data_IF_022313063062
#
_entry.id   IF_022313063062
#
_cell.length_a   1.000
_cell.length_b   1.000
_cell.length_c   1.000
_cell.angle_alpha   90.00
_cell.angle_beta   90.00
_cell.angle_gamma   90.00
#
_symmetry.space_group_name_H-M   'P 1'
#
loop_
_entity.id
_entity.type
_entity.pdbx_description
1 polymer ?
#
# COMPACT_ATOMS: atom_id res chain seq x y z
N UNK A 1 33.95 0.96 23.47
CA UNK A 1 33.05 0.49 23.16
C UNK A 1 32.85 0.20 21.89
N UNK A 2 33.07 -0.47 20.71
CA UNK A 2 33.43 -0.77 19.46
C UNK A 2 32.37 -0.79 18.94
N UNK A 3 31.91 -0.84 17.55
CA UNK A 3 31.06 -1.44 16.87
C UNK A 3 31.08 -3.03 16.84
N UNK A 4 31.83 -3.75 16.51
CA UNK A 4 32.25 -4.66 17.16
C UNK A 4 31.38 -5.93 18.27
N UNK A 5 31.85 -4.87 19.48
CA UNK A 5 31.58 -5.23 20.78
C UNK A 5 30.03 -5.21 20.75
N UNK A 6 29.20 -4.30 19.84
CA UNK A 6 27.82 -3.91 20.27
C UNK A 6 26.70 -5.07 19.35
N UNK A 7 27.78 -5.31 17.93
CA UNK A 7 27.07 -6.74 17.71
C UNK A 7 27.67 -8.09 17.81
N UNK A 8 28.22 -8.10 18.85
CA UNK A 8 28.71 -8.94 19.30
C UNK A 8 27.22 -10.11 20.20
N UNK A 9 27.24 -11.31 19.11
CA UNK A 9 26.04 -12.55 19.60
C UNK A 9 24.80 -11.90 18.84
N UNK A 10 24.16 -11.57 17.91
CA UNK A 10 23.71 -10.95 17.06
C UNK A 10 23.83 -11.33 15.47
N UNK A 11 22.68 -12.27 15.02
CA UNK A 11 22.79 -13.16 13.60
C UNK A 11 23.12 -12.16 12.77
N UNK A 12 24.33 -12.48 12.07
CA UNK A 12 25.36 -11.25 10.80
C UNK A 12 24.32 -12.05 9.68
N UNK A 13 22.94 -12.73 9.84
CA UNK A 13 22.47 -12.81 8.43
C UNK A 13 21.15 -13.54 9.68
N UNK A 14 19.61 -12.95 8.78
CA UNK A 14 18.32 -13.28 8.86
C UNK A 14 17.91 -14.18 7.71
N UNK A 15 17.76 -15.76 8.00
CA UNK A 15 16.84 -16.25 7.20
C UNK A 15 15.51 -15.86 7.05
N UNK A 16 15.04 -15.42 5.88
CA UNK A 16 13.71 -15.02 5.94
C UNK A 16 12.87 -16.13 4.65
N UNK A 17 11.39 -16.44 5.23
CA UNK A 17 11.18 -17.52 4.72
C UNK A 17 10.76 -17.11 3.21
N UNK A 18 10.83 -17.82 1.60
CA UNK A 18 10.87 -17.31 0.47
C UNK A 18 9.12 -17.19 -0.01
N UNK A 19 8.35 -16.59 0.81
CA UNK A 19 6.99 -16.87 0.69
C UNK A 19 6.35 -15.67 0.55
N UNK A 20 5.00 -15.52 -0.30
CA UNK A 20 4.20 -14.23 -0.50
C UNK A 20 4.09 -13.55 0.71
N UNK A 21 3.60 -12.49 0.62
CA UNK A 21 2.79 -11.94 1.37
C UNK A 21 1.05 -12.44 1.33
N UNK A 22 0.75 -12.67 0.62
CA UNK A 22 -0.91 -13.54 0.47
C UNK A 22 -0.65 -15.07 1.55
N UNK A 23 0.65 -15.70 0.94
CA UNK A 23 0.80 -16.99 2.46
C UNK A 23 1.12 -16.29 3.92
N UNK A 24 1.76 -15.44 3.72
CA UNK A 24 1.72 -14.73 5.21
C UNK A 24 0.99 -14.29 5.98
N UNK A 25 -0.32 -14.24 5.37
CA UNK A 25 -1.34 -13.32 5.91
C UNK A 25 -2.22 -14.38 5.85
N UNK A 26 -2.96 -15.22 5.20
CA UNK A 26 -3.18 -16.86 5.04
C UNK A 26 -2.68 -17.10 6.32
N UNK A 27 -1.51 -17.62 6.23
CA UNK A 27 -1.03 -18.26 7.83
C UNK A 27 -1.33 -17.86 9.13
N UNK A 28 -1.64 -16.53 9.32
CA UNK A 28 -1.34 -15.63 10.66
C UNK A 28 -2.98 -15.52 10.59
N UNK A 29 -4.24 -15.45 9.76
CA UNK A 29 -5.33 -15.32 9.71
C UNK A 29 -6.17 -16.73 10.26
N UNK A 30 -5.27 -17.66 9.56
CA UNK A 30 -5.65 -19.24 10.21
C UNK A 30 -5.33 -19.44 11.56
N UNK A 31 -3.98 -19.26 11.96
CA UNK A 31 -3.28 -19.43 13.06
C UNK A 31 -4.15 -18.23 14.25
N UNK A 32 -4.71 -17.59 13.77
CA UNK A 32 -4.66 -15.97 15.15
C UNK A 32 -6.03 -15.17 14.72
N UNK A 33 -6.89 -15.71 13.56
CA UNK A 33 -8.28 -15.08 13.22
C UNK A 33 -9.05 -14.41 14.37
N UNK A 34 -9.59 -15.17 15.29
CA UNK A 34 -10.51 -14.88 16.53
C UNK A 34 -9.47 -13.57 17.59
N UNK A 35 -7.76 -13.04 17.02
CA UNK A 35 -7.64 -12.17 18.20
C UNK A 35 -7.46 -11.10 17.11
N UNK A 36 -7.42 -9.71 18.03
CA UNK A 36 -7.44 -8.35 17.43
C UNK A 36 -5.97 -8.14 16.78
N UNK A 37 -6.48 -7.63 15.34
CA UNK A 37 -5.19 -7.03 14.76
C UNK A 37 -4.57 -5.69 14.96
N UNK A 38 -5.95 -4.77 14.47
CA UNK A 38 -6.40 -3.76 15.10
C UNK A 38 -6.79 -2.99 15.68
N UNK A 39 -6.90 -2.11 16.33
CA UNK A 39 -7.75 -0.68 17.10
C UNK A 39 -7.55 0.71 16.76
N UNK A 40 -8.87 1.26 16.38
CA UNK A 40 -9.05 2.92 16.04
C UNK A 40 -10.06 3.16 17.14
N UNK A 41 -9.87 3.67 18.33
CA UNK A 41 -10.68 4.03 19.06
C UNK A 41 -11.07 3.00 19.54
N UNK A 42 -12.76 2.96 19.50
CA UNK A 42 -13.58 1.76 19.84
C UNK A 42 -13.70 0.78 18.98
N UNK A 43 -13.38 1.13 17.83
CA UNK A 43 -13.37 0.13 16.67
C UNK A 43 -12.30 -1.02 16.72
N UNK A 44 -12.85 -2.05 16.22
CA UNK A 44 -11.15 -3.18 15.99
C UNK A 44 -11.53 -4.37 15.23
N UNK A 45 -10.59 -4.19 14.55
CA UNK A 45 -10.56 -5.75 13.30
C UNK A 45 -9.88 -7.02 13.92
N UNK A 46 -10.28 -8.11 13.93
CA UNK A 46 -9.54 -9.35 13.69
C UNK A 46 -7.96 -9.38 12.65
N UNK A 47 -7.59 -10.35 13.30
CA UNK A 47 -6.87 -10.94 11.90
C UNK A 47 -7.72 -11.79 10.59
N UNK A 48 -8.43 -12.05 11.15
CA UNK A 48 -9.78 -12.93 10.02
C UNK A 48 -10.19 -11.68 9.34
N UNK A 49 -10.75 -10.76 10.11
CA UNK A 49 -11.67 -9.69 9.76
C UNK A 49 -10.73 -9.15 8.53
N UNK A 50 -9.21 -8.47 8.81
CA UNK A 50 -8.39 -7.82 8.13
C UNK A 50 -7.77 -8.82 6.91
N UNK A 51 -7.41 -10.10 7.20
CA UNK A 51 -7.32 -10.76 5.70
C UNK A 51 -8.34 -10.97 4.85
N UNK A 52 -9.85 -11.08 5.32
CA UNK A 52 -11.38 -11.00 4.48
C UNK A 52 -11.06 -9.59 4.05
N UNK A 53 -10.93 -8.64 4.60
CA UNK A 53 -11.12 -7.32 3.90
C UNK A 53 -10.09 -7.16 2.85
N UNK A 54 -8.93 -7.33 3.24
CA UNK A 54 -7.63 -7.64 2.47
C UNK A 54 -7.92 -7.94 0.88
N UNK A 55 -9.04 -9.56 1.05
CA UNK A 55 -9.17 -10.04 -0.12
C UNK A 55 -10.37 -9.71 -0.77
N UNK A 56 -10.77 -8.99 0.01
CA UNK A 56 -12.08 -8.52 -0.78
C UNK A 56 -11.50 -7.00 -1.76
N UNK A 57 -10.45 -6.33 -0.98
CA UNK A 57 -9.99 -5.36 -1.74
C UNK A 57 -9.28 -5.65 -3.28
N UNK A 58 -8.48 -6.95 -2.89
CA UNK A 58 -7.81 -7.21 -3.62
C UNK A 58 -8.42 -7.67 -4.95
N UNK A 59 -9.72 -8.85 -4.52
CA UNK A 59 -10.30 -9.07 -5.80
C UNK A 59 -11.14 -8.17 -6.57
N UNK A 60 -11.91 -7.05 -5.72
CA UNK A 60 -12.39 -5.91 -6.39
C UNK A 60 -11.13 -5.06 -7.53
N UNK A 61 -10.15 -4.91 -6.91
CA UNK A 61 -8.97 -3.87 -7.67
C UNK A 61 -8.48 -5.00 -8.95
N UNK A 62 -8.71 -6.39 -8.69
CA UNK A 62 -8.15 -7.29 -10.03
C UNK A 62 -9.71 -6.99 -10.85
N UNK A 63 -10.51 -7.03 -10.56
CA UNK A 63 -12.19 -6.90 -11.33
C UNK A 63 -12.06 -5.42 -12.12
N UNK A 64 -11.59 -4.52 -11.40
CA UNK A 64 -11.25 -3.34 -12.28
C UNK A 64 -10.18 -3.22 -12.90
N UNK A 65 -9.04 -4.14 -13.37
CA UNK A 65 -8.34 -4.47 -14.46
C UNK A 65 -7.18 -3.64 -13.56
N UNK A 66 -6.73 -3.71 -12.48
CA UNK A 66 -5.71 -3.25 -12.03
C UNK A 66 -4.82 -4.46 -11.81
N UNK A 67 -3.54 -4.40 -12.70
CA UNK A 67 -2.80 -5.42 -12.91
C UNK A 67 -0.93 -5.42 -11.59
N UNK A 68 -0.73 -6.67 -11.89
CA UNK A 68 0.74 -6.81 -11.36
C UNK A 68 1.76 -5.40 -12.07
N UNK A 69 2.21 -5.19 -10.26
CA UNK A 69 3.13 -4.06 -10.71
C UNK A 69 2.32 -2.22 -10.97
N UNK A 70 0.79 -2.26 -11.35
CA UNK A 70 0.62 -0.91 -11.31
C UNK A 70 0.74 -0.22 -9.60
N UNK A 71 0.71 1.02 -9.77
CA UNK A 71 0.54 1.73 -8.42
C UNK A 71 -0.91 2.48 -8.09
N UNK A 72 -0.64 1.69 -6.69
CA UNK A 72 -2.32 1.89 -6.18
C UNK A 72 -1.64 3.46 -4.97
N UNK A 73 -2.09 4.92 -5.06
CA UNK A 73 -1.64 5.47 -4.34
C UNK A 73 -2.74 5.59 -2.95
N UNK A 74 -2.53 5.67 -2.09
CA UNK A 74 -3.04 5.38 -0.63
C UNK A 74 -3.03 7.02 0.09
N UNK A 75 -3.66 8.03 -0.05
CA UNK A 75 -3.73 9.11 0.83
C UNK A 75 -4.54 9.10 1.85
N UNK A 76 -4.43 8.23 3.05
CA UNK A 76 -5.09 8.36 4.47
C UNK A 76 -4.55 8.19 5.57
N UNK A 77 -4.84 8.49 6.45
CA UNK A 77 -4.18 8.28 8.06
C UNK A 77 -4.37 7.17 8.91
N UNK A 78 -3.22 7.00 9.51
CA UNK A 78 -3.12 5.58 10.14
C UNK A 78 -4.27 5.63 10.69
N UNK A 79 -5.34 4.61 10.51
CA UNK A 79 -6.94 4.09 10.51
C UNK A 79 -6.86 3.12 10.58
N UNK A 80 -8.15 2.41 10.95
CA UNK A 80 -8.98 0.91 10.79
C UNK A 80 -8.48 0.49 9.04
N UNK A 81 -9.08 1.17 8.71
CA UNK A 81 -8.92 0.76 7.00
C UNK A 81 -7.73 0.49 6.15
N UNK A 82 -6.83 1.28 7.12
CA UNK A 82 -5.64 1.62 6.08
C UNK A 82 -4.50 0.59 5.74
N UNK A 83 -4.67 -0.45 6.76
CA UNK A 83 -4.09 -1.51 6.87
C UNK A 83 -4.37 -2.39 5.68
N UNK A 84 -5.96 -2.64 5.74
CA UNK A 84 -6.71 -3.70 4.70
C UNK A 84 -6.66 -3.17 3.17
N UNK A 85 -6.40 -1.52 3.08
CA UNK A 85 -6.44 -1.40 1.81
C UNK A 85 -4.82 -1.12 1.28
N UNK A 86 -3.62 -1.62 2.22
CA UNK A 86 -2.25 -1.71 1.94
C UNK A 86 -1.93 -2.92 1.60
N UNK A 87 -2.88 -3.73 2.41
CA UNK A 87 -2.68 -5.22 2.35
C UNK A 87 -3.37 -5.89 0.84
N UNK A 88 -4.96 -5.29 0.66
CA UNK A 88 -5.45 -5.83 -0.82
C UNK A 88 -5.00 -5.34 -1.79
N UNK A 89 -4.73 -4.03 -1.94
CA UNK A 89 -2.84 -3.65 -2.57
C UNK A 89 -2.34 -4.41 -3.23
N UNK A 90 -1.47 -4.92 -2.29
CA UNK A 90 -0.18 -6.40 -2.54
C UNK A 90 -0.77 -7.23 -2.88
N UNK A 91 -2.28 -8.26 -2.22
CA UNK A 91 -2.62 -8.94 -2.50
C UNK A 91 -3.31 -8.72 -4.38
N UNK A 92 -3.45 -7.48 -4.39
CA UNK A 92 -4.07 -7.79 -6.31
C UNK A 92 -2.93 -7.71 -7.16
N UNK A 93 -1.40 -7.93 -6.12
CA UNK A 93 -0.05 -7.55 -7.09
C UNK A 93 0.18 -6.62 -7.58
N UNK A 94 -0.52 -5.34 -7.15
CA UNK A 94 -0.09 -3.76 -7.19
C UNK A 94 0.75 -3.29 -6.37
N UNK A 95 1.51 -2.63 -6.67
CA UNK A 95 2.69 -1.85 -5.32
C UNK A 95 1.76 -0.82 -4.66
N UNK A 96 1.54 -0.44 -3.00
CA UNK A 96 0.92 0.34 -2.61
C UNK A 96 1.90 1.65 -2.52
N UNK A 97 0.93 2.47 -2.64
CA UNK A 97 2.13 3.94 -2.86
C UNK A 97 1.08 5.12 -1.81
N UNK A 98 2.17 4.93 0.08
CA UNK A 98 1.53 5.34 0.76
C UNK A 98 2.29 7.17 0.47
N UNK A 99 1.22 7.71 0.50
CA UNK A 99 1.45 9.32 0.46
C UNK A 99 1.36 10.27 2.13
N UNK A 100 1.87 10.78 2.28
CA UNK A 100 0.95 11.61 3.20
C UNK A 100 0.01 12.72 3.31
N UNK A 101 -0.90 12.17 4.00
CA UNK A 101 -2.51 13.09 3.66
C UNK A 101 -2.39 14.23 3.86
N UNK A 102 -1.16 15.10 4.67
CA UNK A 102 -0.89 16.41 4.96
C UNK A 102 -0.28 16.93 3.97
N UNK A 103 0.52 16.52 3.10
CA UNK A 103 1.25 16.80 2.07
C UNK A 103 0.47 17.56 0.91
N UNK A 104 0.76 19.63 0.81
CA UNK A 104 -0.03 19.95 -0.43
C UNK A 104 -0.65 19.62 -1.35
N UNK A 105 -1.58 19.46 -1.87
CA UNK A 105 -1.93 18.71 -3.18
C UNK A 105 -0.97 19.40 -4.63
N UNK A 106 -0.35 20.39 -4.41
CA UNK A 106 1.08 20.96 -5.79
C UNK A 106 1.87 19.80 -5.75
N UNK A 107 2.15 19.54 -4.27
CA UNK A 107 3.50 18.49 -3.94
C UNK A 107 2.81 17.34 -4.24
N UNK A 108 1.84 16.95 -3.42
CA UNK A 108 0.88 15.33 -4.19
C UNK A 108 0.78 15.34 -5.61
N UNK A 109 1.08 16.21 -6.52
CA UNK A 109 0.52 15.99 -8.21
C UNK A 109 1.83 16.05 -8.26
N UNK A 110 3.25 16.30 -8.07
CA UNK A 110 4.68 16.38 -8.37
C UNK A 110 4.64 14.95 -8.17
N UNK A 111 4.20 13.94 -6.84
CA UNK A 111 4.10 12.72 -6.70
C UNK A 111 3.52 12.00 -7.49
N UNK A 112 2.60 12.09 -7.30
CA UNK A 112 1.39 11.29 -8.17
C UNK A 112 2.29 11.61 -9.83
N UNK A 113 2.79 12.14 -10.95
CA UNK A 113 3.29 12.48 -11.74
C UNK A 113 4.64 11.68 -11.96
N UNK A 114 5.17 11.26 -10.78
CA UNK A 114 6.29 10.48 -10.46
C UNK A 114 6.27 9.20 -10.71
N UNK A 115 5.09 8.63 -10.00
CA UNK A 115 4.91 6.93 -10.14
C UNK A 115 3.71 6.63 -10.54
N UNK A 116 2.93 7.41 -10.93
CA UNK A 116 1.74 7.62 -12.52
C UNK A 116 1.29 6.69 -11.64
N UNK A 117 0.10 6.66 -10.53
CA UNK A 117 -1.00 5.92 -10.17
C UNK A 117 -2.04 5.61 -10.73
N UNK A 118 -2.83 4.07 -10.83
CA UNK A 118 -3.97 4.04 -11.83
C UNK A 118 -4.99 3.70 -10.47
N UNK A 119 -4.93 3.63 -9.35
CA UNK A 119 -6.51 3.82 -8.41
C UNK A 119 -5.71 5.03 -7.39
N UNK A 120 -6.81 5.19 -6.73
CA UNK A 120 -6.68 6.30 -5.37
C UNK A 120 -7.36 5.68 -4.34
N UNK A 121 -7.22 5.21 -2.98
CA UNK A 121 -7.59 5.25 -1.96
C UNK A 121 -7.35 6.79 -1.09
N UNK A 122 -8.90 7.13 -0.65
CA UNK A 122 -8.47 8.74 0.36
C UNK A 122 -9.27 8.64 1.59
N UNK A 123 -9.17 9.04 2.72
CA UNK A 123 -9.78 9.01 3.96
C UNK A 123 -10.52 10.20 3.56
N UNK A 124 -11.75 10.92 4.69
CA UNK A 124 -11.84 12.29 4.48
C UNK A 124 -11.47 13.18 5.28
N UNK A 125 -10.15 12.97 5.82
CA UNK A 125 -9.47 13.93 6.64
C UNK A 125 -8.53 14.19 5.14
N UNK A 126 -8.04 13.37 3.86
CA UNK A 126 -7.34 13.75 3.16
C UNK A 126 -7.84 13.92 1.58
N UNK A 127 -9.26 14.75 1.99
CA UNK A 127 -9.90 15.03 0.55
C UNK A 127 -8.93 15.99 -0.43
N UNK A 128 -8.21 17.09 0.19
CA UNK A 128 -7.42 17.62 -1.05
C UNK A 128 -6.06 16.92 -1.74
N UNK A 129 -6.09 15.88 -1.79
CA UNK A 129 -5.55 15.13 -2.28
C UNK A 129 -6.34 14.47 -3.99
N UNK A 130 -7.55 14.50 -3.98
CA UNK A 130 -8.42 14.88 -5.01
C UNK A 130 -8.03 15.78 -5.66
N UNK A 131 -7.35 16.97 -5.10
CA UNK A 131 -6.87 17.89 -6.62
C UNK A 131 -5.71 17.81 -6.79
N UNK A 132 -5.05 16.66 -6.80
CA UNK A 132 -3.79 16.33 -7.22
C UNK A 132 -3.98 14.98 -8.35
N UNK A 133 -5.18 14.63 -8.49
CA UNK A 133 -5.66 13.64 -8.86
C UNK A 133 -5.50 13.52 -10.99
N UNK A 134 -4.49 12.80 -11.18
CA UNK A 134 -4.13 12.13 -12.86
C UNK A 134 -5.38 11.37 -13.13
N UNK A 135 -5.80 11.85 -14.71
CA UNK A 135 -6.57 11.38 -15.36
C UNK A 135 -6.30 10.06 -15.65
N UNK A 136 -4.91 9.30 -15.39
CA UNK A 136 -5.08 7.82 -15.36
C UNK A 136 -5.37 7.13 -13.59
N UNK A 137 -5.65 8.17 -12.63
CA UNK A 137 -6.55 7.48 -11.67
C UNK A 137 -7.80 7.37 -11.84
N UNK A 138 -8.61 6.85 -12.59
CA UNK A 138 -10.40 5.99 -12.91
C UNK A 138 -10.46 5.33 -11.50
N UNK A 139 -10.22 4.53 -10.89
CA UNK A 139 -10.46 4.43 -9.73
C UNK A 139 -10.20 5.45 -8.13
N UNK A 140 -11.44 5.90 -8.03
CA UNK A 140 -11.10 7.00 -6.79
C UNK A 140 -11.97 6.12 -5.89
N UNK A 141 -11.61 5.66 -4.57
CA UNK A 141 -12.21 5.02 -2.97
C UNK A 141 -11.73 5.73 -2.15
N UNK A 142 -13.04 5.71 -1.45
CA UNK A 142 -13.18 6.70 -0.54
C UNK A 142 -13.75 6.02 0.59
N UNK A 143 -12.62 5.92 1.73
CA UNK A 143 -13.07 5.51 3.15
C UNK A 143 -13.79 6.08 3.86
N UNK A 144 -14.43 5.35 5.08
CA UNK A 144 -15.28 5.80 6.00
C UNK A 144 -14.38 7.23 6.71
N UNK A 145 -14.88 7.69 7.55
CA UNK A 145 -14.49 8.57 8.99
C UNK A 145 -14.39 7.98 9.67
N UNK A 146 -13.00 7.95 10.63
CA UNK A 146 -13.19 7.37 11.65
C UNK A 146 -12.89 8.13 12.67
N UNK A 147 -12.23 7.93 13.68
CA UNK A 147 -12.42 8.38 15.12
C UNK A 147 -11.75 9.84 14.88
N UNK A 148 -10.32 9.73 13.84
CA UNK A 148 -9.53 10.76 13.45
C UNK A 148 -10.19 11.84 12.59
N UNK A 149 -11.16 11.27 11.86
CA UNK A 149 -11.89 12.94 11.14
C UNK A 149 -13.37 12.67 11.47
N UNK A 150 -13.50 12.73 12.93
CA UNK A 150 -14.74 13.15 12.94
C UNK A 150 -15.86 12.05 12.43
N UNK A 151 -17.07 11.90 12.92
CA UNK A 151 -17.46 10.65 12.12
C UNK A 151 -18.65 12.00 11.32
N UNK A 152 -18.37 11.83 10.15
CA UNK A 152 -19.43 12.71 9.26
C UNK A 152 -18.70 13.47 8.06
N UNK A 153 -17.75 13.42 7.31
CA UNK A 153 -17.05 14.32 6.42
C UNK A 153 -17.73 13.79 5.12
N UNK A 154 -19.37 14.01 5.07
CA UNK A 154 -20.04 13.59 3.97
C UNK A 154 -20.06 15.25 2.53
N UNK A 155 -19.03 14.54 1.59
CA UNK A 155 -18.95 15.36 -0.29
C UNK A 155 -18.19 14.49 -0.71
N UNK A 156 -19.32 13.12 -1.33
CA UNK A 156 -19.11 12.41 -2.51
C UNK A 156 -18.90 13.32 -3.74
N UNK A 157 -17.72 13.25 -4.35
CA UNK A 157 -17.47 13.06 -5.52
C UNK A 157 -18.34 12.14 -6.45
N UNK A 158 -18.79 12.56 -7.47
CA UNK A 158 -20.10 11.68 -8.11
C UNK A 158 -19.25 10.50 -8.95
N UNK A 159 -17.97 10.13 -8.93
CA UNK A 159 -17.39 8.57 -9.30
C UNK A 159 -16.78 8.31 -8.34
N UNK A 160 -16.65 8.76 -6.96
CA UNK A 160 -16.21 8.17 -6.23
C UNK A 160 -16.73 6.67 -5.63
N UNK A 161 -16.24 5.60 -5.07
CA UNK A 161 -16.32 4.05 -4.60
C UNK A 161 -16.43 4.76 -3.27
N UNK A 162 -17.73 3.84 -2.45
CA UNK A 162 -16.92 4.52 -1.16
C UNK A 162 -16.51 2.93 -0.61
N UNK A 163 -15.74 2.81 0.32
CA UNK A 163 -14.87 1.29 0.46
C UNK A 163 -15.38 0.39 1.36
N UNK A 164 -16.79 0.68 1.53
CA UNK A 164 -17.73 -0.38 2.29
C UNK A 164 -18.74 -0.91 1.23
N UNK A 165 -19.08 -0.27 0.12
CA UNK A 165 -19.49 -0.71 -0.58
C UNK A 165 -18.83 -2.00 -1.72
N UNK A 166 -17.29 -1.78 -1.78
CA UNK A 166 -16.15 -1.91 -2.53
C UNK A 166 -16.02 -3.50 -1.30
N UNK A 167 -16.04 -3.56 0.02
CA UNK A 167 -15.88 -4.26 1.23
C UNK A 167 -17.04 -5.65 0.57
N UNK A 168 -18.14 -5.13 0.43
CA UNK A 168 -19.39 -6.09 -0.42
C UNK A 168 -19.18 -7.36 -1.04
N UNK A 169 -17.94 -7.07 -1.95
CA UNK A 169 -17.46 -8.10 -3.28
C UNK A 169 -17.18 -9.18 -2.12
N UNK A 170 -17.54 -10.50 -2.70
CA UNK A 170 -17.16 -11.87 -2.43
C UNK A 170 -15.43 -12.46 -2.71
N UNK A 171 -14.82 -12.57 -1.78
CA UNK A 171 -13.48 -12.81 -2.57
C UNK A 171 -13.17 -13.90 -3.29
N UNK A 172 -12.39 -13.77 -4.62
CA UNK A 172 -11.94 -14.77 -5.29
C UNK A 172 -10.69 -15.19 -5.13
N UNK A 173 -10.21 -16.42 -5.54
CA UNK A 173 -9.16 -16.70 -5.82
C UNK A 173 -7.81 -16.22 -6.43
N UNK A 174 -7.32 -15.79 -5.93
CA UNK A 174 -5.88 -14.41 -6.67
C UNK A 174 -4.68 -14.92 -6.96
N UNK A 175 -4.17 -14.97 -7.73
CA UNK A 175 -2.75 -15.42 -8.56
C UNK A 175 -1.74 -15.67 -7.21
N UNK A 176 -1.13 -16.31 -7.15
CA UNK A 176 0.27 -15.91 -5.68
C UNK A 176 0.89 -14.85 -6.16
N UNK A 177 1.17 -14.19 -4.98
CA UNK A 177 2.18 -12.97 -4.44
C UNK A 177 4.09 -13.27 -5.37
N UNK A 178 4.71 -12.90 -5.81
CA UNK A 178 5.74 -13.53 -5.64
C UNK A 178 6.43 -12.65 -4.75
N UNK A 179 7.30 -12.95 -3.70
CA UNK A 179 8.06 -12.61 -3.27
C UNK A 179 9.59 -11.38 -3.57
N UNK A 180 9.82 -11.60 -4.81
CA UNK A 180 10.43 -10.52 -5.02
C UNK A 180 9.65 -9.10 -6.00
N UNK A 181 7.90 -9.27 -5.76
CA UNK A 181 7.15 -8.22 -6.50
C UNK A 181 7.33 -6.95 -5.17
N UNK A 182 7.27 -5.78 -5.81
CA UNK A 182 7.11 -4.24 -5.41
C UNK A 182 6.02 -4.48 -4.29
N UNK A 183 5.75 -4.45 -3.07
CA UNK A 183 4.77 -4.35 -2.04
C UNK A 183 3.97 -3.00 -2.35
N UNK A 184 5.98 -2.07 -2.30
CA UNK A 184 5.81 -0.63 -1.64
C UNK A 184 6.63 0.36 -2.17
N UNK A 185 6.27 1.41 -2.30
CA UNK A 185 6.72 2.39 -3.23
C UNK A 185 6.87 3.55 -2.33
N UNK A 186 7.53 4.56 -1.06
CA UNK A 186 8.08 5.38 -0.54
C UNK A 186 8.55 6.42 -1.33
N UNK A 187 7.84 7.21 -1.26
CA UNK A 187 9.04 8.89 -1.72
C UNK A 187 9.20 9.36 0.00
N UNK A 188 10.29 9.70 -0.24
CA UNK A 188 11.49 10.27 0.87
C UNK A 188 11.47 11.87 0.68
N UNK A 189 11.20 12.56 1.99
CA UNK A 189 10.89 13.76 2.05
C UNK A 189 12.32 14.33 1.23
N UNK A 190 12.80 14.88 0.15
CA UNK A 190 13.80 15.38 -0.47
C UNK A 190 14.03 16.72 0.29
N UNK A 191 15.05 17.60 0.81
CA UNK A 191 15.21 18.45 0.92
C UNK A 191 15.67 19.12 0.03
N UNK A 192 16.09 17.97 -0.91
CA UNK A 192 17.53 18.49 -2.17
C UNK A 192 16.84 17.21 -3.22
N UNK A 193 15.63 17.68 -4.25
CA UNK A 193 15.63 16.86 -5.60
C UNK A 193 14.70 15.78 -5.36
N UNK A 194 14.44 15.60 -6.76
CA UNK A 194 13.01 14.18 -6.10
C UNK A 194 14.02 12.45 -6.35
N UNK A 195 13.85 11.83 -5.22
CA UNK A 195 14.50 11.05 -4.69
C UNK A 195 13.48 9.30 -4.35
N UNK A 196 13.24 9.10 -5.70
CA UNK A 196 12.44 7.74 -5.68
C UNK A 196 13.40 6.72 -4.79
N UNK A 197 12.47 5.95 -3.56
CA UNK A 197 13.18 4.96 -2.86
C UNK A 197 12.23 3.57 -3.11
N UNK A 198 12.70 3.42 -3.72
CA UNK A 198 12.26 1.73 -4.33
C UNK A 198 12.05 0.56 -2.83
N UNK A 199 11.33 -0.15 -2.08
CA UNK A 199 11.35 -0.96 -1.20
C UNK A 199 10.91 -2.15 -1.67
N UNK A 200 11.76 -2.87 -2.13
CA UNK A 200 11.73 -4.41 -2.65
C UNK A 200 10.59 -5.23 -1.48
N UNK A 201 10.36 -5.91 -1.78
CA UNK A 201 9.95 -7.13 -0.06
C UNK A 201 10.81 -8.31 0.34
N UNK A 202 12.06 -7.87 -0.32
CA UNK A 202 13.20 -8.48 0.46
C UNK A 202 13.81 -7.17 1.19
N UNK A 203 13.61 -7.59 2.27
CA UNK A 203 14.29 -6.99 3.75
C UNK A 203 15.70 -6.77 3.70
N UNK A 204 16.38 -7.97 3.05
CA UNK A 204 18.08 -7.73 3.13
C UNK A 204 18.26 -7.92 1.47
N UNK A 205 19.22 -7.33 0.75
CA UNK A 205 19.70 -7.25 -0.50
C UNK A 205 20.87 -8.49 -0.44
N UNK A 206 21.23 -8.74 -1.06
CA UNK A 206 23.19 -9.75 -1.38
C UNK A 206 23.71 -8.81 -1.32
N UNK A 207 24.96 -9.10 -0.58
CA UNK A 207 26.16 -8.24 -0.51
C UNK A 207 27.14 -7.52 -1.68
N UNK A 208 26.50 -8.13 -2.52
CA UNK A 208 26.90 -7.97 -3.75
C UNK A 208 25.92 -7.86 -4.83
N UNK A 209 25.13 -6.63 -4.89
CA UNK A 209 24.36 -6.29 -5.44
C UNK A 209 24.77 -4.66 -5.38
N UNK A 210 24.94 -3.60 -6.55
CA UNK A 210 25.70 -2.73 -6.47
C UNK A 210 24.22 -2.00 -6.49
N UNK A 211 24.52 -0.17 -5.98
CA UNK A 211 23.30 0.13 -6.18
C UNK A 211 23.03 0.35 -7.51
N UNK A 212 22.40 0.10 -8.05
CA UNK A 212 21.33 0.45 -9.39
C UNK A 212 20.26 0.89 -9.21
N UNK A 213 20.85 2.59 -9.82
CA UNK A 213 19.43 3.81 -10.31
C UNK A 213 18.54 3.16 -10.52
N UNK A 214 17.14 3.15 -9.94
CA UNK A 214 16.14 2.58 -10.53
C UNK A 214 15.80 3.93 -12.02
N UNK A 215 16.65 3.64 -12.59
CA UNK A 215 16.24 4.83 -14.55
C UNK A 215 15.92 3.66 -15.74
N UNK A 216 16.07 2.24 -15.20
CA UNK A 216 15.51 1.80 -16.37
C UNK A 216 13.86 1.22 -16.16
N UNK A 217 13.50 2.00 -16.92
CA UNK A 217 12.32 1.74 -17.16
C UNK A 217 11.73 2.29 -18.50
N UNK A 218 12.09 3.14 -19.33
CA UNK A 218 11.58 4.21 -19.95
C UNK A 218 13.15 4.46 -21.60
N UNK A 219 13.39 3.10 -22.01
CA UNK A 219 14.53 2.95 -23.27
C UNK A 219 13.88 1.62 -23.99
N UNK A 220 12.65 1.54 -24.90
CA UNK A 220 12.34 0.78 -25.72
C UNK A 220 11.14 0.92 -26.50
N UNK A 221 11.10 2.26 -27.13
CA UNK A 221 10.23 2.87 -27.98
C UNK A 221 11.16 4.02 -28.43
N UNK A 222 11.77 3.29 -29.62
CA UNK A 222 12.06 4.02 -30.67
C UNK A 222 13.35 3.52 -31.67
N UNK A 223 12.99 2.40 -32.49
CA UNK A 223 13.60 1.94 -33.45
C UNK A 223 12.87 0.89 -34.08
#
# INVERSE_FOLDING_TARGET
>A
MTSDELLNGLPRSLSYPQVGMDSMLAGVAASYGNRIALMDGDDHLTFGELHDDALRIATWLRRRGVDHGDRVAIAMPNNIWFAGVYLGTVLAGATACVVNPLTPPATLAEQFEDFDPVALFIHPTSESALEARTSRMELVVRAPGTHTSGRGAAGRPDSAVPLVDLLAVQPQPLPACHPDTVAHLQLTGGTLLPNHACCDDRWNPPPDAGAQPCAQANEKIEE
#
